data_IF_713996630467
#
_entry.id   IF_713996630467
#
_cell.length_a   1.000
_cell.length_b   1.000
_cell.length_c   1.000
_cell.angle_alpha   90.00
_cell.angle_beta   90.00
_cell.angle_gamma   90.00
#
_symmetry.space_group_name_H-M   'P 1'
#
loop_
_entity.id
_entity.type
_entity.pdbx_description
1 polymer ?
#
# COMPACT_ATOMS: atom_id res chain seq x y z
N UNK A 1 1.12 19.73 -6.31
CA UNK A 1 2.15 19.09 -5.66
C UNK A 1 2.18 17.66 -6.22
N UNK A 2 1.63 16.93 -6.75
CA UNK A 2 1.47 15.77 -7.19
C UNK A 2 2.37 15.07 -8.84
N UNK A 3 2.92 16.23 -9.39
CA UNK A 3 3.69 16.06 -10.28
C UNK A 3 5.80 16.52 -10.61
N UNK A 4 5.89 16.72 -9.31
CA UNK A 4 7.46 17.19 -9.19
C UNK A 4 7.85 15.72 -8.67
N UNK A 5 7.73 14.73 -8.61
CA UNK A 5 8.47 13.69 -7.69
C UNK A 5 9.38 12.62 -8.33
N UNK A 6 8.15 12.57 -9.80
CA UNK A 6 8.51 11.53 -10.78
C UNK A 6 9.29 11.61 -12.13
N UNK A 7 9.53 13.00 -12.41
CA UNK A 7 10.50 13.44 -13.48
C UNK A 7 11.68 14.07 -12.84
N UNK A 8 12.99 13.48 -12.93
CA UNK A 8 13.86 14.02 -12.95
C UNK A 8 15.11 13.07 -13.88
N UNK A 9 15.02 12.84 -14.88
CA UNK A 9 16.65 12.88 -15.51
C UNK A 9 16.36 13.18 -16.62
N UNK A 10 17.56 13.58 -16.91
CA UNK A 10 18.27 14.05 -18.27
C UNK A 10 17.98 15.32 -19.50
N UNK A 11 18.65 16.42 -19.48
CA UNK A 11 18.94 16.70 -20.70
C UNK A 11 18.75 17.56 -22.01
N UNK A 12 19.14 18.68 -21.96
CA UNK A 12 19.44 19.57 -23.03
C UNK A 12 19.60 18.95 -24.13
N UNK A 13 19.26 19.67 -25.52
CA UNK A 13 19.73 19.34 -26.68
C UNK A 13 19.01 20.60 -27.61
N UNK A 14 19.69 21.57 -28.17
CA UNK A 14 19.42 22.79 -29.50
C UNK A 14 18.63 22.46 -30.42
N UNK A 15 18.26 23.04 -30.58
CA UNK A 15 17.50 23.13 -32.06
C UNK A 15 18.48 22.96 -33.33
N UNK A 16 18.23 21.56 -33.86
CA UNK A 16 18.74 22.04 -35.56
C UNK A 16 17.51 21.13 -36.52
N UNK A 17 17.36 21.58 -37.49
CA UNK A 17 16.67 20.93 -38.50
C UNK A 17 17.36 20.42 -39.38
N UNK A 18 16.90 18.87 -40.09
CA UNK A 18 17.53 18.63 -41.19
C UNK A 18 16.64 17.33 -41.59
N UNK A 19 16.08 16.91 -43.05
CA UNK A 19 15.61 16.26 -43.26
C UNK A 19 15.55 14.92 -43.37
N UNK A 20 14.96 13.54 -43.46
CA UNK A 20 14.99 12.67 -43.87
C UNK A 20 13.79 11.17 -43.41
N UNK A 21 13.28 10.71 -44.08
CA UNK A 21 12.82 9.39 -43.99
C UNK A 21 11.41 9.12 -43.06
N UNK A 22 10.40 9.23 -44.09
CA UNK A 22 9.09 8.41 -43.10
C UNK A 22 9.24 6.90 -42.99
N UNK A 23 9.88 6.49 -41.49
CA UNK A 23 9.46 5.09 -41.09
C UNK A 23 8.17 5.23 -40.55
N UNK A 24 7.15 4.17 -40.57
CA UNK A 24 6.36 3.56 -40.12
C UNK A 24 6.15 3.90 -38.61
N UNK A 25 5.91 5.21 -37.71
CA UNK A 25 5.20 5.05 -36.68
C UNK A 25 5.08 3.94 -35.75
N UNK A 26 5.04 2.71 -35.23
CA UNK A 26 4.86 2.02 -34.90
C UNK A 26 4.51 2.84 -33.19
N UNK A 27 2.98 2.92 -32.91
CA UNK A 27 2.73 3.41 -32.34
C UNK A 27 2.51 2.25 -30.99
N UNK A 28 3.53 3.36 -29.80
CA UNK A 28 3.42 2.49 -28.76
C UNK A 28 2.29 2.74 -27.78
N UNK A 29 1.77 1.59 -27.76
CA UNK A 29 0.65 1.52 -26.90
C UNK A 29 0.72 2.59 -25.81
N UNK A 30 -0.66 3.79 -26.28
CA UNK A 30 -0.65 4.80 -25.36
C UNK A 30 -0.42 4.45 -23.77
N UNK A 31 0.82 5.53 -23.56
CA UNK A 31 1.57 5.52 -22.15
C UNK A 31 0.28 6.56 -21.24
N UNK A 32 -0.62 5.74 -21.08
CA UNK A 32 -1.54 6.09 -19.57
C UNK A 32 -0.73 6.37 -18.53
N UNK A 33 -0.99 7.07 -18.15
CA UNK A 33 -0.10 8.04 -16.99
C UNK A 33 -0.92 6.94 -16.24
N UNK A 34 -1.40 6.14 -15.56
CA UNK A 34 -2.04 5.41 -14.57
C UNK A 34 -1.54 3.52 -15.04
N UNK A 35 -0.89 3.28 -16.07
CA UNK A 35 -0.91 2.26 -16.31
C UNK A 35 0.24 1.26 -15.33
N UNK A 36 -0.15 0.72 -14.09
CA UNK A 36 0.43 0.27 -13.33
C UNK A 36 0.75 -1.18 -13.15
N UNK A 37 1.69 -1.82 -12.52
CA UNK A 37 1.77 -3.42 -12.51
C UNK A 37 0.56 -3.99 -11.38
N UNK A 38 0.14 -4.82 -12.17
CA UNK A 38 -0.87 -5.53 -11.32
C UNK A 38 -0.87 -6.91 -10.69
N UNK A 39 -1.13 -7.35 -9.72
CA UNK A 39 -0.95 -8.58 -9.01
C UNK A 39 -1.42 -9.92 -9.57
N UNK A 40 -1.96 -9.67 -10.46
CA UNK A 40 -2.83 -10.86 -11.32
C UNK A 40 -1.47 -10.98 -12.64
N UNK A 41 -0.76 -10.02 -12.78
CA UNK A 41 0.92 -10.06 -13.96
C UNK A 41 2.42 -9.76 -13.64
N UNK A 42 2.25 -10.62 -12.33
CA UNK A 42 3.00 -10.84 -11.62
C UNK A 42 3.30 -12.43 -10.93
N UNK A 43 4.08 -13.16 -10.96
CA UNK A 43 4.32 -14.38 -10.42
C UNK A 43 4.61 -14.89 -8.97
N UNK A 44 3.78 -14.74 -8.31
CA UNK A 44 4.09 -15.13 -7.03
C UNK A 44 4.07 -16.09 -6.51
N UNK A 45 3.97 -17.45 -7.16
CA UNK A 45 4.12 -18.91 -7.02
C UNK A 45 5.39 -19.13 -6.08
N UNK A 46 5.48 -19.83 -5.03
CA UNK A 46 6.47 -20.10 -4.30
C UNK A 46 7.30 -18.93 -3.71
N UNK A 47 6.45 -17.76 -3.71
CA UNK A 47 7.14 -16.24 -3.38
C UNK A 47 6.37 -15.95 -2.08
N UNK A 48 7.07 -14.78 -1.24
CA UNK A 48 6.43 -14.48 -0.34
C UNK A 48 6.08 -13.37 -0.89
N UNK A 49 4.87 -12.99 -0.20
CA UNK A 49 3.91 -11.38 -0.91
C UNK A 49 3.76 -10.75 0.26
N UNK A 50 4.09 -9.97 0.53
CA UNK A 50 4.04 -8.68 1.01
C UNK A 50 3.31 -7.57 0.82
N UNK A 51 1.88 -7.48 1.69
CA UNK A 51 0.74 -6.39 0.90
C UNK A 51 0.04 -5.82 2.17
N UNK A 52 0.63 -4.40 1.42
CA UNK A 52 -0.40 -3.42 2.42
C UNK A 52 -1.67 -3.27 1.88
N UNK A 53 -2.33 -3.58 2.94
CA UNK A 53 -3.89 -3.11 2.86
C UNK A 53 -4.61 -2.64 3.89
N UNK A 54 -5.78 -2.20 3.06
CA UNK A 54 -6.11 -1.56 4.16
C UNK A 54 -7.59 -1.68 5.73
N UNK A 55 -6.78 -1.83 6.43
CA UNK A 55 -7.75 -2.55 7.53
C UNK A 55 -7.16 -1.55 8.83
N UNK A 56 -8.17 -0.60 8.38
CA UNK A 56 -8.47 1.00 9.18
C UNK A 56 -9.93 1.04 9.60
N UNK A 57 -10.56 -0.02 10.29
CA UNK A 57 -11.15 -0.72 10.48
C UNK A 57 -12.32 0.40 11.42
N UNK A 58 -13.83 0.54 11.33
CA UNK A 58 -14.39 1.33 12.77
C UNK A 58 -14.72 0.18 13.67
N UNK A 59 -14.13 0.15 15.12
CA UNK A 59 -14.22 -0.77 16.24
C UNK A 59 -15.62 -0.16 17.02
N UNK A 60 -15.97 -1.21 17.73
CA UNK A 60 -17.67 -0.65 18.72
C UNK A 60 -16.75 0.44 19.75
N UNK A 61 -17.72 1.37 20.25
CA UNK A 61 -17.42 2.61 21.32
C UNK A 61 -17.15 1.77 22.70
N UNK A 62 -17.92 1.16 22.71
CA UNK A 62 -17.97 -0.08 24.35
C UNK A 62 -16.96 -0.88 23.98
N UNK A 63 -16.75 -1.64 23.01
CA UNK A 63 -15.54 -2.63 22.53
C UNK A 63 -14.59 -2.63 21.44
N UNK A 64 -13.90 -2.33 21.68
CA UNK A 64 -12.47 -1.81 20.67
C UNK A 64 -12.60 -3.05 19.95
N UNK A 65 -12.63 -4.75 20.93
CA UNK A 65 -12.28 -5.73 20.01
C UNK A 65 -13.42 -6.09 19.12
N UNK A 66 -14.57 -5.73 18.85
CA UNK A 66 -15.45 -5.37 18.00
C UNK A 66 -15.66 -4.76 17.15
N UNK A 67 -15.12 -5.26 15.63
CA UNK A 67 -15.01 -4.76 14.59
C UNK A 67 -16.60 -4.16 13.98
N UNK A 68 -17.19 -3.57 13.80
CA UNK A 68 -18.35 -2.59 13.10
C UNK A 68 -18.63 -2.61 11.91
N UNK A 69 -18.02 -2.73 11.15
CA UNK A 69 -18.33 -2.85 9.40
C UNK A 69 -16.64 -2.88 8.90
N UNK A 70 -16.67 -4.53 8.60
CA UNK A 70 -15.96 -5.17 7.82
C UNK A 70 -15.55 -5.01 6.01
N UNK A 71 -15.96 -4.07 5.61
CA UNK A 71 -15.93 -3.77 3.97
C UNK A 71 -14.74 -3.80 3.74
N UNK A 72 -13.64 -2.86 4.65
CA UNK A 72 -12.54 -2.58 4.41
C UNK A 72 -11.77 -3.90 4.36
N UNK A 73 -11.71 -4.53 5.22
CA UNK A 73 -11.36 -6.54 5.19
C UNK A 73 -11.68 -7.25 4.09
N UNK A 74 -13.28 -7.15 3.91
CA UNK A 74 -13.69 -7.55 2.38
C UNK A 74 -12.83 -6.88 1.32
N UNK A 75 -12.70 -5.93 1.04
CA UNK A 75 -12.05 -5.14 0.22
C UNK A 75 -10.51 -5.59 -0.34
N UNK A 76 -10.08 -6.37 0.80
CA UNK A 76 -8.59 -6.82 0.43
C UNK A 76 -8.52 -8.17 0.45
N UNK A 77 -9.43 -8.82 0.88
CA UNK A 77 -10.11 -10.56 0.41
C UNK A 77 -9.56 -11.32 -0.81
N UNK A 78 -10.03 -10.41 -1.97
CA UNK A 78 -9.79 -10.59 -3.59
C UNK A 78 -8.37 -10.83 -3.58
N UNK A 79 -7.27 -10.00 -3.17
CA UNK A 79 -5.28 -9.75 -3.02
C UNK A 79 -5.72 -11.43 -2.96
N UNK A 80 -5.65 -11.28 -1.23
CA UNK A 80 -5.31 -12.18 -0.64
C UNK A 80 -5.28 -13.41 -0.92
N UNK A 81 -6.70 -14.23 -1.37
CA UNK A 81 -6.87 -15.17 -1.81
C UNK A 81 -6.20 -15.56 -3.35
N UNK A 82 -5.88 -14.61 -4.23
CA UNK A 82 -5.39 -14.86 -5.11
C UNK A 82 -4.14 -15.56 -5.25
N UNK A 83 -2.93 -14.32 -4.47
CA UNK A 83 -1.97 -14.99 -3.74
C UNK A 83 -1.70 -16.20 -3.26
N UNK A 84 -2.82 -16.98 -2.40
CA UNK A 84 -2.62 -18.05 -1.71
C UNK A 84 -3.35 -19.28 -2.93
N UNK A 85 -3.93 -19.00 -4.17
CA UNK A 85 -4.43 -19.57 -5.00
C UNK A 85 -3.39 -19.80 -6.10
N UNK A 86 -2.96 -18.79 -6.27
CA UNK A 86 -1.67 -19.07 -7.14
C UNK A 86 -0.03 -19.85 -6.41
N UNK A 87 -0.15 -20.19 -5.41
CA UNK A 87 0.48 -20.99 -4.59
C UNK A 87 2.11 -20.10 -3.95
N UNK A 88 1.37 -19.12 -3.52
CA UNK A 88 2.18 -17.94 -2.93
C UNK A 88 3.11 -19.22 -1.40
N UNK A 89 4.39 -18.61 -0.96
CA UNK A 89 4.91 -19.64 -0.04
C UNK A 89 4.06 -18.67 0.89
N UNK A 90 3.72 -17.24 1.26
CA UNK A 90 3.58 -16.57 2.26
C UNK A 90 2.66 -15.19 1.70
N UNK A 91 1.44 -15.20 2.91
CA UNK A 91 1.19 -13.66 2.51
C UNK A 91 1.42 -12.93 3.93
N UNK A 92 2.30 -11.95 3.75
CA UNK A 92 2.17 -10.95 4.83
C UNK A 92 1.35 -10.27 4.80
N UNK A 93 0.85 -9.36 5.49
CA UNK A 93 0.11 -8.45 5.85
C UNK A 93 0.27 -7.42 6.72
N UNK A 94 0.62 -5.90 6.17
CA UNK A 94 0.78 -4.33 7.05
C UNK A 94 -0.06 -4.01 6.91
N UNK A 95 -0.76 -3.22 7.98
CA UNK A 95 -1.80 -1.90 7.73
C UNK A 95 -1.25 -1.56 9.38
N UNK A 96 -2.17 -0.15 9.27
CA UNK A 96 -2.68 0.72 10.62
C UNK A 96 -3.65 0.51 10.86
N UNK A 97 -4.04 1.09 12.13
CA UNK A 97 -5.54 1.06 12.74
C UNK A 97 -5.25 2.67 13.51
N UNK A 98 -6.25 3.57 12.89
CA UNK A 98 -6.26 4.85 14.13
C UNK A 98 -5.24 5.78 13.65
N UNK A 99 -4.74 6.47 14.98
CA UNK A 99 -3.45 7.07 14.80
C UNK A 99 -3.24 7.10 16.25
N UNK A 100 -1.93 6.02 16.57
CA UNK A 100 -0.90 5.86 17.67
C UNK A 100 -0.11 6.58 17.45
N UNK A 101 0.48 7.39 16.63
CA UNK A 101 1.09 8.77 16.71
C UNK A 101 2.92 8.23 16.64
N UNK A 102 2.94 6.98 16.30
CA UNK A 102 4.40 6.30 16.92
C UNK A 102 4.47 5.70 17.76
N UNK A 103 3.64 5.36 18.82
CA UNK A 103 3.63 4.58 20.03
C UNK A 103 2.83 3.40 19.89
N UNK A 104 2.69 2.22 20.78
CA UNK A 104 1.84 1.28 20.95
C UNK A 104 1.12 1.45 22.18
N UNK A 105 -0.29 1.35 21.38
CA UNK A 105 -1.65 1.91 21.96
C UNK A 105 -2.17 0.31 21.97
N UNK A 106 -2.39 -0.47 23.01
CA UNK A 106 -3.27 -1.28 23.00
C UNK A 106 -5.01 -1.36 22.15
N UNK A 107 -6.09 -0.23 22.60
CA UNK A 107 -6.61 0.51 21.30
C UNK A 107 -6.00 0.06 20.05
N UNK A 108 -5.30 0.48 19.47
CA UNK A 108 -5.31 0.12 17.97
C UNK A 108 -4.63 -0.66 17.72
N UNK A 109 -4.49 -1.93 18.71
CA UNK A 109 -4.08 -3.39 18.03
C UNK A 109 -4.84 -3.67 17.44
N UNK A 110 -4.35 -4.34 15.87
CA UNK A 110 -4.87 -5.03 14.98
C UNK A 110 -5.43 -6.43 15.46
N UNK A 111 -4.96 -7.05 16.53
CA UNK A 111 -5.20 -8.35 17.29
C UNK A 111 -6.92 -8.78 16.95
N UNK A 112 -8.01 -7.65 16.84
CA UNK A 112 -9.35 -7.74 16.41
C UNK A 112 -9.63 -8.43 14.99
N UNK A 113 -8.44 -7.62 14.16
CA UNK A 113 -8.69 -7.34 12.71
C UNK A 113 -8.15 -9.17 12.43
N UNK A 114 -7.08 -9.71 13.01
CA UNK A 114 -7.14 -11.10 12.87
C UNK A 114 -7.77 -11.76 13.15
N UNK A 115 -9.15 -11.98 13.94
CA UNK A 115 -10.06 -13.17 14.10
C UNK A 115 -11.35 -12.52 13.02
N UNK A 116 -11.57 -11.35 12.53
CA UNK A 116 -12.12 -11.69 11.38
C UNK A 116 -11.56 -11.78 10.00
N UNK A 117 -10.11 -11.71 9.67
CA UNK A 117 -9.34 -12.44 8.74
C UNK A 117 -9.63 -14.19 8.54
N UNK A 118 -8.84 -14.45 9.81
CA UNK A 118 -9.40 -15.79 10.27
C UNK A 118 -10.60 -16.14 10.02
N UNK A 119 -11.76 -16.00 10.16
CA UNK A 119 -13.39 -16.32 9.93
C UNK A 119 -13.58 -16.43 8.63
N UNK A 120 -13.04 -15.13 8.00
CA UNK A 120 -13.23 -15.47 6.38
C UNK A 120 -12.76 -15.52 5.72
N UNK A 121 -11.24 -16.02 5.62
CA UNK A 121 -10.35 -16.95 4.78
C UNK A 121 -10.68 -18.54 5.25
N UNK A 122 -11.40 -18.07 6.53
CA UNK A 122 -11.26 -20.06 6.99
C UNK A 122 -10.09 -20.96 7.02
N UNK A 123 -9.20 -19.70 7.67
CA UNK A 123 -7.67 -20.50 7.84
C UNK A 123 -6.69 -19.91 9.23
N UNK A 124 -6.12 -20.25 9.19
CA UNK A 124 -4.90 -19.97 10.72
C UNK A 124 -4.39 -18.54 10.60
N UNK A 125 -4.24 -17.49 10.74
CA UNK A 125 -3.63 -16.25 10.31
C UNK A 125 -2.50 -15.97 11.91
N UNK A 126 -1.43 -16.34 11.32
CA UNK A 126 -0.56 -16.19 12.07
C UNK A 126 -0.15 -14.56 12.91
N UNK A 127 -0.51 -13.99 13.80
CA UNK A 127 -0.39 -12.64 14.12
C UNK A 127 1.01 -12.31 15.11
N UNK A 128 1.72 -11.09 14.57
CA UNK A 128 3.06 -10.84 14.92
C UNK A 128 2.79 -9.39 15.98
N UNK A 129 3.44 -9.57 16.94
CA UNK A 129 3.46 -8.41 18.30
C UNK A 129 3.77 -7.02 17.75
N UNK A 130 4.75 -7.54 16.42
CA UNK A 130 5.56 -5.99 15.69
C UNK A 130 5.15 -6.62 14.38
N UNK A 131 6.03 -5.05 13.96
CA UNK A 131 5.80 -5.20 12.24
C UNK A 131 7.17 -5.03 12.01
N UNK A 132 8.18 -5.13 12.65
CA UNK A 132 9.74 -5.29 12.22
C UNK A 132 10.81 -5.55 13.81
N UNK A 133 11.99 -5.81 12.84
CA UNK A 133 13.07 -6.62 13.91
C UNK A 133 13.08 -8.20 13.79
N UNK A 134 13.91 -8.48 14.33
CA UNK A 134 14.38 -9.94 14.40
C UNK A 134 13.84 -10.84 14.60
N UNK A 135 12.34 -10.68 15.57
CA UNK A 135 11.68 -11.82 15.36
C UNK A 135 10.74 -11.99 14.26
N UNK A 136 10.06 -11.11 13.49
CA UNK A 136 9.55 -10.74 12.78
C UNK A 136 10.02 -11.18 11.66
N UNK A 137 11.23 -10.63 11.25
CA UNK A 137 12.18 -11.07 9.81
C UNK A 137 12.57 -12.74 10.12
N UNK A 138 12.57 -13.47 11.31
CA UNK A 138 12.69 -14.85 11.21
C UNK A 138 11.27 -15.62 11.02
N UNK A 139 10.22 -15.05 12.06
CA UNK A 139 9.36 -15.70 11.41
C UNK A 139 8.07 -16.09 9.81
N UNK A 140 8.88 -14.76 9.32
CA UNK A 140 8.85 -14.36 7.78
C UNK A 140 9.34 -14.96 6.99
N UNK A 141 10.84 -15.38 7.55
CA UNK A 141 11.72 -16.15 6.70
C UNK A 141 11.42 -17.69 5.85
N UNK A 142 10.89 -19.00 6.79
CA UNK A 142 10.36 -19.66 6.55
C UNK A 142 9.25 -20.17 7.20
N UNK A 143 8.29 -19.91 6.44
CA UNK A 143 6.41 -19.81 6.87
C UNK A 143 6.57 -21.33 6.11
N UNK A 144 5.23 -21.81 6.82
CA UNK A 144 4.90 -22.83 5.77
C UNK A 144 3.71 -22.33 4.46
N UNK A 145 3.72 -23.09 3.56
CA UNK A 145 3.04 -22.88 2.29
C UNK A 145 1.71 -22.42 2.76
N UNK A 146 1.32 -21.81 1.76
CA UNK A 146 -0.02 -20.57 1.80
C UNK A 146 -0.27 -19.97 3.26
N UNK A 147 0.83 -19.89 4.23
CA UNK A 147 0.86 -19.30 5.78
C UNK A 147 0.27 -17.39 5.13
N UNK A 148 -0.68 -17.22 5.81
CA UNK A 148 -1.47 -16.00 6.07
C UNK A 148 -0.73 -14.87 7.30
N UNK A 149 0.19 -14.02 7.54
CA UNK A 149 0.53 -13.19 8.26
C UNK A 149 0.37 -12.11 8.55
N UNK A 150 -0.47 -11.60 9.56
CA UNK A 150 -0.35 -10.28 9.99
C UNK A 150 0.00 -9.97 10.94
N UNK A 151 0.92 -8.91 10.49
CA UNK A 151 2.11 -7.79 11.14
C UNK A 151 0.58 -7.15 12.16
N UNK A 152 1.38 -6.24 13.47
CA UNK A 152 0.89 -5.26 14.00
C UNK A 152 0.84 -4.22 13.48
N UNK A 153 0.24 -2.91 13.87
CA UNK A 153 -0.17 -1.59 13.41
C UNK A 153 1.28 -1.01 13.44
N UNK A 154 1.32 -1.05 12.00
CA UNK A 154 2.61 -0.32 11.39
C UNK A 154 2.87 1.57 12.08
N UNK A 155 2.22 1.95 12.58
CA UNK A 155 1.75 3.04 13.24
C UNK A 155 2.40 3.29 14.33
N UNK A 156 2.19 2.10 14.92
CA UNK A 156 3.13 2.27 16.44
C UNK A 156 5.31 2.44 16.08
N UNK A 157 5.21 2.47 15.24
CA UNK A 157 6.67 3.12 14.94
C UNK A 157 6.71 4.43 14.11
N UNK A 158 7.05 5.37 14.71
CA UNK A 158 7.39 6.75 14.46
C UNK A 158 8.03 6.89 12.76
N UNK A 159 8.65 5.88 12.52
CA UNK A 159 9.31 5.34 11.28
C UNK A 159 8.30 5.51 10.26
N UNK A 160 7.45 5.35 10.57
CA UNK A 160 6.13 4.81 9.44
C UNK A 160 5.49 6.22 8.52
N UNK A 161 5.00 7.20 9.83
CA UNK A 161 4.57 8.88 9.25
C UNK A 161 5.72 9.91 9.32
N UNK A 162 7.09 9.33 10.06
CA UNK A 162 8.27 10.24 9.69
C UNK A 162 7.65 11.16 10.95
N UNK A 163 6.96 11.32 11.75
CA UNK A 163 6.51 12.27 12.69
C UNK A 163 5.48 10.95 13.99
N UNK A 164 5.99 11.48 14.73
CA UNK A 164 5.05 11.10 16.01
C UNK A 164 5.09 12.16 17.41
N UNK A 165 4.20 11.53 18.12
CA UNK A 165 4.43 12.34 19.50
C UNK A 165 4.90 11.63 20.49
N UNK A 166 5.61 12.16 21.56
CA UNK A 166 6.43 11.71 22.62
C UNK A 166 5.25 11.41 23.78
N UNK A 167 5.77 10.65 25.23
CA UNK A 167 4.53 10.69 26.03
C UNK A 167 4.78 11.97 26.80
N UNK A 168 5.41 12.67 26.59
CA UNK A 168 5.28 13.96 27.59
C UNK A 168 4.48 14.51 26.11
N UNK A 169 3.87 14.46 25.18
CA UNK A 169 2.82 15.33 24.07
C UNK A 169 3.82 16.47 23.17
N UNK A 170 5.11 16.10 22.77
CA UNK A 170 5.55 16.68 22.31
C UNK A 170 5.92 16.38 20.96
N UNK A 171 5.78 17.16 19.83
CA UNK A 171 6.12 16.47 18.42
C UNK A 171 7.26 16.17 18.16
N UNK A 172 7.74 14.66 17.83
CA UNK A 172 9.15 13.51 17.01
C UNK A 172 8.66 13.74 15.77
N UNK A 173 10.24 13.69 15.26
CA UNK A 173 10.38 13.55 13.68
C UNK A 173 11.78 12.62 13.72
N UNK A 174 10.89 11.55 12.86
CA UNK A 174 11.59 10.17 13.12
C UNK A 174 13.18 10.56 12.16
N UNK A 175 14.20 9.97 12.35
CA UNK A 175 15.56 10.38 11.61
C UNK A 175 15.78 9.81 10.00
N UNK A 176 16.41 9.90 9.68
CA UNK A 176 15.98 10.03 8.13
C UNK A 176 16.87 8.29 8.03
N UNK A 177 18.14 7.85 8.53
CA UNK A 177 18.32 6.75 8.62
C UNK A 177 17.95 5.70 9.04
N UNK A 178 17.13 5.72 10.17
CA UNK A 178 15.96 5.09 10.78
C UNK A 178 14.83 4.82 10.31
N UNK A 179 14.33 6.00 9.56
CA UNK A 179 13.31 5.61 8.66
C UNK A 179 13.73 4.76 7.24
N UNK A 180 14.76 5.00 6.61
CA UNK A 180 15.68 4.32 5.58
C UNK A 180 15.46 2.92 6.71
N UNK A 181 16.23 2.68 7.32
CA UNK A 181 16.71 1.06 7.93
C UNK A 181 15.40 0.61 8.18
N UNK A 182 13.73 1.22 8.73
CA UNK A 182 12.85 0.45 9.07
C UNK A 182 11.79 0.61 7.37
N UNK A 183 12.61 1.08 6.27
CA UNK A 183 12.01 0.33 5.17
C UNK A 183 12.18 -0.65 4.41
N UNK A 184 13.75 -0.58 4.52
CA UNK A 184 14.64 -1.58 4.23
C UNK A 184 14.44 -3.41 4.81
N UNK A 185 13.61 -2.99 6.20
CA UNK A 185 13.37 -4.16 6.67
C UNK A 185 11.98 -4.91 6.14
N UNK A 186 10.95 -4.56 5.65
CA UNK A 186 10.11 -4.63 4.87
C UNK A 186 10.84 -5.48 3.88
N UNK A 187 11.31 -5.24 3.07
CA UNK A 187 11.83 -5.95 2.29
C UNK A 187 12.49 -7.45 2.31
N UNK A 188 12.85 -7.41 3.92
CA UNK A 188 13.31 -8.88 4.21
C UNK A 188 12.15 -9.84 4.51
N UNK A 189 11.07 -9.26 4.73
CA UNK A 189 9.61 -10.22 5.22
C UNK A 189 8.63 -10.84 3.71
N UNK A 190 9.30 -10.02 2.88
CA UNK A 190 9.00 -10.66 1.52
C UNK A 190 9.79 -10.58 -0.12
N UNK A 191 9.09 -11.27 -1.25
CA UNK A 191 10.16 -11.17 -2.49
C UNK A 191 9.13 -10.05 -3.16
N UNK A 192 7.88 -9.88 -2.57
CA UNK A 192 7.53 -9.19 -4.15
C UNK A 192 6.13 -7.97 -3.12
N UNK A 193 5.78 -7.12 -3.19
CA UNK A 193 5.39 -5.99 -2.91
C UNK A 193 4.30 -5.63 -3.21
N UNK A 194 2.55 -5.61 -2.82
CA UNK A 194 1.54 -5.65 -3.14
C UNK A 194 0.98 -4.37 -2.46
N UNK A 195 0.76 -3.07 -3.25
CA UNK A 195 0.03 -2.11 -2.84
C UNK A 195 -1.62 -2.14 -2.86
N UNK A 196 -2.42 -2.50 -1.61
CA UNK A 196 -4.00 -2.36 -1.86
C UNK A 196 -4.40 -2.03 -0.68
N UNK A 197 -3.91 -0.37 -0.92
CA UNK A 197 -4.51 0.53 0.44
C UNK A 197 -4.07 1.84 -0.56
N UNK A 198 -5.33 2.22 -1.50
CA UNK A 198 -5.74 3.26 -2.11
C UNK A 198 -5.84 4.32 -1.07
N UNK A 199 -6.78 4.78 -0.23
CA UNK A 199 -6.93 5.32 0.86
C UNK A 199 -5.72 6.00 1.81
N UNK A 200 -4.41 5.25 1.81
CA UNK A 200 -3.04 5.62 1.95
C UNK A 200 -1.90 6.09 0.95
N UNK A 201 -2.13 5.91 -0.39
CA UNK A 201 -1.41 6.10 -1.67
C UNK A 201 -0.66 7.57 -1.73
N UNK A 202 -1.38 8.85 -1.05
CA UNK A 202 -1.12 10.01 -1.13
C UNK A 202 0.16 10.09 -0.16
N UNK A 203 0.10 9.29 0.80
CA UNK A 203 1.08 9.13 1.85
C UNK A 203 2.32 8.46 1.39
N UNK A 204 3.71 9.31 1.44
CA UNK A 204 5.08 8.90 1.17
C UNK A 204 5.38 8.06 2.59
N UNK A 205 4.61 7.10 3.44
CA UNK A 205 5.08 6.63 4.50
C UNK A 205 5.93 5.70 4.00
N UNK A 206 6.25 5.08 5.25
CA UNK A 206 7.29 3.93 4.83
C UNK A 206 6.95 2.80 4.25
N UNK A 207 6.16 1.80 4.57
CA UNK A 207 5.13 0.82 4.29
C UNK A 207 4.00 1.10 3.13
N UNK A 208 4.40 2.12 2.07
CA UNK A 208 3.95 2.50 1.08
C UNK A 208 4.73 2.38 -0.20
N UNK A 209 6.34 2.98 0.34
CA UNK A 209 7.21 3.24 -1.08
C UNK A 209 7.49 1.65 -1.30
N UNK A 210 7.43 0.45 -0.93
CA UNK A 210 7.86 -0.42 -1.39
C UNK A 210 9.72 -0.75 -1.38
N UNK A 211 10.38 0.14 -0.84
CA UNK A 211 11.88 0.23 -0.78
C UNK A 211 12.44 -1.00 -0.75
N UNK A 212 13.10 -1.50 -1.28
CA UNK A 212 14.15 -2.26 -1.69
C UNK A 212 13.31 -4.38 -1.52
N UNK A 213 12.38 -3.47 -2.30
CA UNK A 213 11.82 -4.75 -3.19
C UNK A 213 12.23 -4.81 -4.62
N UNK A 214 12.17 -6.07 -5.21
CA UNK A 214 12.36 -6.29 -6.82
C UNK A 214 11.18 -6.40 -7.48
N UNK A 215 10.17 -7.09 -7.27
CA UNK A 215 9.09 -6.25 -8.01
C UNK A 215 8.14 -5.90 -6.62
N UNK A 216 7.14 -4.80 -7.45
CA UNK A 216 6.17 -3.97 -7.20
C UNK A 216 4.80 -4.03 -7.61
N UNK A 217 3.49 -4.04 -7.32
CA UNK A 217 2.81 -4.70 -8.05
C UNK A 217 1.35 -3.69 -7.04
N UNK A 218 0.22 -3.29 -7.91
CA UNK A 218 -1.15 -3.22 -7.15
C UNK A 218 -2.00 -4.39 -6.88
N UNK A 219 -2.51 -4.52 -5.86
CA UNK A 219 -3.44 -5.33 -5.25
C UNK A 219 -4.87 -5.09 -6.24
N UNK A 220 -5.75 -6.07 -6.33
CA UNK A 220 -7.10 -5.56 -7.06
C UNK A 220 -7.86 -4.43 -6.12
N UNK A 221 -7.80 -3.99 -5.14
CA UNK A 221 -8.39 -2.75 -4.92
C UNK A 221 -7.77 -1.26 -5.72
N UNK A 222 -6.53 -1.43 -5.21
CA UNK A 222 -5.64 -0.15 -5.80
C UNK A 222 -5.88 0.05 -7.51
N UNK A 223 -5.70 -1.19 -7.90
CA UNK A 223 -5.63 -1.46 -9.29
C UNK A 223 -6.97 -0.89 -10.38
N UNK A 224 -8.73 -1.65 -9.13
CA UNK A 224 -9.95 -1.03 -9.73
C UNK A 224 -9.66 0.55 -9.43
N UNK A 225 -9.74 1.38 -8.29
CA UNK A 225 -9.43 2.62 -8.08
C UNK A 225 -8.71 3.14 -9.42
N UNK A 226 -7.83 3.06 -9.96
CA UNK A 226 -7.11 3.56 -10.82
C UNK A 226 -7.55 3.21 -12.18
N UNK A 227 -7.90 2.31 -12.63
CA UNK A 227 -8.79 1.99 -14.05
C UNK A 227 -9.91 3.28 -14.12
N UNK A 228 -10.34 3.00 -12.41
CA UNK A 228 -12.07 4.17 -12.42
C UNK A 228 -11.36 5.40 -13.06
N UNK A 229 -9.86 6.02 -12.53
CA UNK A 229 -9.53 7.06 -12.66
C UNK A 229 -8.87 7.38 -13.88
N UNK A 230 -8.34 5.96 -14.75
CA UNK A 230 -7.87 5.96 -15.96
C UNK A 230 -9.02 6.69 -16.74
N UNK A 231 -10.19 6.09 -16.63
CA UNK A 231 -11.37 6.33 -17.46
C UNK A 231 -11.82 7.92 -17.45
N UNK A 232 -11.15 8.13 -16.40
CA UNK A 232 -12.06 9.72 -16.41
C UNK A 232 -10.48 11.10 -17.03
N UNK A 233 -8.99 10.31 -16.46
CA UNK A 233 -8.19 11.42 -16.35
C UNK A 233 -7.70 11.43 -18.11
N UNK A 234 -7.14 9.92 -18.48
CA UNK A 234 -6.54 10.06 -19.31
C UNK A 234 -7.31 9.73 -21.07
N UNK A 235 -8.26 9.16 -21.00
CA UNK A 235 -8.88 9.33 -22.11
C UNK A 235 -10.56 8.71 -21.95
N UNK A 236 -11.35 9.97 -21.67
CA UNK A 236 -12.57 9.94 -21.17
C UNK A 236 -13.59 10.47 -22.27
N UNK A 237 -14.85 9.37 -21.84
CA UNK A 237 -15.81 9.75 -22.87
C UNK A 237 -16.43 10.84 -23.21
N UNK A 238 -16.50 11.93 -23.88
CA UNK A 238 -17.25 13.00 -24.04
C UNK A 238 -18.51 12.75 -23.91
N UNK A 239 -19.25 13.80 -23.60
CA UNK A 239 -18.62 14.91 -22.48
C UNK A 239 -18.81 13.91 -21.21
N UNK A 240 -17.68 14.99 -20.80
CA UNK A 240 -17.21 14.59 -19.37
C UNK A 240 -17.77 15.98 -18.41
N UNK A 241 -18.82 15.65 -17.34
CA UNK A 241 -19.42 16.41 -16.40
C UNK A 241 -18.59 15.98 -14.96
N UNK A 242 -18.45 17.26 -14.38
CA UNK A 242 -17.91 16.92 -13.26
C UNK A 242 -18.97 17.88 -12.59
N UNK A 243 -19.41 17.29 -11.03
CA UNK A 243 -20.01 18.02 -10.12
C UNK A 243 -19.75 17.83 -9.00
N UNK A 244 -19.50 19.20 -8.18
CA UNK A 244 -18.88 19.85 -7.35
C UNK A 244 -20.03 20.28 -6.22
N UNK A 245 -20.03 19.57 -5.22
CA UNK A 245 -20.86 19.76 -3.88
C UNK A 245 -20.47 20.38 -2.54
N UNK A 246 -20.59 21.11 -1.79
CA UNK A 246 -20.19 21.28 -0.17
C UNK A 246 -19.92 22.28 -0.08
N UNK A 247 -19.87 22.37 1.77
CA UNK A 247 -20.00 23.30 2.41
C UNK A 247 -19.04 24.87 2.08
N UNK A 248 -17.75 24.26 1.93
CA UNK A 248 -16.62 25.05 1.85
C UNK A 248 -16.35 24.90 -0.02
N UNK A 249 -16.14 26.19 -0.36
CA UNK A 249 -15.90 26.27 -1.06
C UNK A 249 -13.68 26.35 -1.71
N UNK A 250 -13.62 26.99 -0.63
CA UNK A 250 -12.07 26.83 -0.58
C UNK A 250 -11.44 25.19 -0.30
N UNK A 251 -12.46 24.44 -0.15
CA UNK A 251 -11.27 23.09 -0.10
C UNK A 251 -11.26 22.61 -1.43
N UNK A 252 -12.16 23.31 -2.27
CA UNK A 252 -12.16 23.01 -3.82
C UNK A 252 -11.39 23.50 -5.01
N UNK A 253 -10.40 24.71 -4.40
CA UNK A 253 -10.10 25.57 -5.15
C UNK A 253 -8.48 25.07 -6.16
N UNK A 254 -8.22 23.93 -5.87
CA UNK A 254 -6.44 23.51 -5.97
C UNK A 254 -6.76 22.01 -7.18
#
# INVERSE_FOLDING_TARGET
>A
FWLKVLVSSTSFRHSCRTAAAQHPFVESPLDMALNKVRIDSVDVASKRVFIRVDFNVPQDKKDPSVITNTQRIDAALPTIQYCLDQGCTSVVLASHLGRPDGSAVAKYSLAPVRKCLEEKLKRPVTFLKDCAGPSVEAECANPSLGSVILLENVRFHVEEEGKGVDKDGNKIKADAEAVKAFRSSFAKLGDVFCSDAFGTAHRAHSSMMGDGFPVKCSGFLVAKELDAFAKVLDNPARPVLAILGGAKVSDKIQ
#
